data_IF_583590010420
#
_entry.id   IF_583590010420
#
_cell.length_a   1.000
_cell.length_b   1.000
_cell.length_c   1.000
_cell.angle_alpha   90.00
_cell.angle_beta   90.00
_cell.angle_gamma   90.00
#
_symmetry.space_group_name_H-M   'P 1'
#
loop_
_entity.id
_entity.type
_entity.pdbx_description
1 polymer ?
#
# COMPACT_ATOMS: atom_id res chain seq x y z
N UNK A 1 -8.39 -1.23 -6.14
CA UNK A 1 -8.09 0.80 -5.97
C UNK A 1 -8.60 0.77 -4.32
N UNK A 2 -9.21 -0.37 -3.43
CA UNK A 2 -9.02 0.08 -1.63
C UNK A 2 -7.80 -0.12 -1.44
N UNK A 3 -6.73 -1.68 -2.02
CA UNK A 3 -5.76 -1.77 -1.27
C UNK A 3 -4.32 -1.07 -0.92
N UNK A 4 -3.82 -1.27 0.07
CA UNK A 4 -2.48 -0.69 0.17
C UNK A 4 -1.11 -1.67 -0.06
N UNK A 5 -0.41 -1.61 -0.95
CA UNK A 5 0.60 -2.09 -1.56
C UNK A 5 1.87 -1.75 -1.12
N UNK A 6 2.56 -2.93 -0.41
CA UNK A 6 4.01 -3.24 -0.48
C UNK A 6 4.56 -3.78 -1.10
N UNK A 7 5.78 -2.49 -2.08
CA UNK A 7 5.66 -2.58 -3.55
C UNK A 7 7.21 -4.41 -3.59
N UNK A 8 7.98 -3.86 -2.16
CA UNK A 8 8.83 -4.60 -2.04
C UNK A 8 8.75 -6.04 -2.09
N UNK A 9 7.46 -6.41 -1.10
CA UNK A 9 6.87 -7.54 -0.52
C UNK A 9 6.42 -8.38 -1.99
N UNK A 10 5.14 -7.31 -2.77
CA UNK A 10 4.68 -7.81 -4.45
C UNK A 10 5.68 -8.03 -5.52
N UNK A 11 7.21 -7.39 -5.42
CA UNK A 11 8.37 -8.05 -6.39
C UNK A 11 8.75 -8.83 -5.89
N UNK A 12 8.84 -9.08 -4.57
CA UNK A 12 9.81 -10.49 -4.13
C UNK A 12 8.51 -11.65 -4.28
N UNK A 13 7.33 -11.52 -4.15
CA UNK A 13 6.06 -12.34 -4.10
C UNK A 13 6.45 -12.93 -5.96
N UNK A 14 6.07 -11.79 -6.82
CA UNK A 14 6.06 -12.11 -8.14
C UNK A 14 7.73 -13.13 -8.59
N UNK A 15 8.59 -12.98 -7.99
CA UNK A 15 9.83 -13.51 -8.47
C UNK A 15 9.37 -15.25 -8.00
N UNK A 16 8.67 -15.28 -6.70
CA UNK A 16 9.22 -16.63 -5.84
C UNK A 16 7.83 -17.10 -6.56
N UNK A 17 7.24 -16.97 -6.97
CA UNK A 17 5.64 -17.30 -7.79
C UNK A 17 6.41 -18.02 -8.82
N UNK A 18 7.09 -16.94 -9.97
CA UNK A 18 8.09 -17.82 -11.38
C UNK A 18 9.27 -18.50 -11.41
N UNK A 19 9.58 -18.66 -10.08
CA UNK A 19 10.61 -19.85 -9.62
C UNK A 19 10.30 -21.14 -9.31
N UNK A 20 8.77 -20.73 -8.90
CA UNK A 20 7.37 -21.68 -8.81
C UNK A 20 7.34 -22.56 -10.58
N UNK A 21 7.25 -21.67 -11.35
CA UNK A 21 7.14 -22.47 -12.97
C UNK A 21 5.66 -21.67 -13.34
N UNK A 22 4.82 -20.40 -12.07
CA UNK A 22 3.94 -19.85 -12.64
C UNK A 22 4.18 -18.69 -13.11
N UNK A 23 3.70 -18.62 -14.92
CA UNK A 23 3.52 -17.65 -15.30
C UNK A 23 2.94 -16.24 -14.73
N UNK A 24 4.13 -15.04 -14.42
CA UNK A 24 2.98 -13.85 -14.34
C UNK A 24 3.55 -12.91 -15.14
N UNK A 25 2.88 -12.24 -16.09
CA UNK A 25 2.95 -11.89 -16.77
C UNK A 25 1.66 -10.15 -16.50
N UNK A 26 1.38 -9.01 -17.58
CA UNK A 26 0.43 -7.79 -17.64
C UNK A 26 -0.44 -8.91 -18.32
N UNK A 27 -0.67 -9.73 -18.69
CA UNK A 27 -1.87 -10.37 -19.58
C UNK A 27 -2.90 -10.60 -18.21
N UNK A 28 -2.02 -11.67 -17.10
CA UNK A 28 -2.63 -12.04 -15.80
C UNK A 28 -2.74 -11.48 -14.74
N UNK A 29 -1.69 -10.50 -14.43
CA UNK A 29 -1.97 -9.34 -13.17
C UNK A 29 -1.99 -8.56 -13.73
N UNK A 30 -3.05 -7.81 -13.12
CA UNK A 30 -3.26 -6.38 -13.37
C UNK A 30 -3.38 -5.44 -12.06
N UNK A 31 -2.20 -4.47 -11.72
CA UNK A 31 -2.31 -3.92 -10.18
C UNK A 31 -2.81 -1.95 -10.67
N UNK A 32 -4.04 -1.72 -9.91
CA UNK A 32 -4.62 -0.71 -9.55
C UNK A 32 -4.24 0.20 -9.99
N UNK A 33 -4.50 1.00 -10.79
CA UNK A 33 -3.08 2.85 -10.45
C UNK A 33 -3.74 3.49 -9.26
N UNK A 34 -4.87 3.13 -8.64
CA UNK A 34 -5.14 4.05 -7.66
C UNK A 34 -5.09 3.11 -6.23
N UNK A 35 -4.16 2.37 -6.32
CA UNK A 35 -3.62 1.72 -4.91
C UNK A 35 -2.68 2.14 -4.60
N UNK A 36 -3.24 2.01 -2.85
CA UNK A 36 -2.31 3.60 -2.31
C UNK A 36 -0.98 2.61 -2.07
N UNK A 37 0.18 3.11 -2.12
CA UNK A 37 2.07 2.64 -2.13
C UNK A 37 1.92 2.53 -0.34
N UNK A 38 2.50 1.04 0.02
CA UNK A 38 2.72 1.60 1.60
C UNK A 38 4.61 2.03 1.31
N UNK A 39 4.22 2.68 1.69
CA UNK A 39 5.87 4.24 1.19
C UNK A 39 7.43 3.33 2.93
N UNK A 40 8.33 3.36 2.90
CA UNK A 40 9.18 3.08 3.40
C UNK A 40 9.00 3.34 4.73
N UNK A 41 8.53 4.31 5.09
CA UNK A 41 8.51 4.93 6.22
C UNK A 41 7.56 4.74 7.19
N UNK A 42 6.03 3.80 6.46
CA UNK A 42 5.54 3.39 6.72
C UNK A 42 6.13 2.29 7.41
N UNK A 43 6.41 0.99 7.42
CA UNK A 43 7.08 0.14 8.41
C UNK A 43 8.18 0.56 9.70
N UNK A 44 8.79 1.87 9.18
CA UNK A 44 9.96 2.46 9.88
C UNK A 44 8.84 2.40 11.10
N UNK A 45 7.36 3.55 10.94
CA UNK A 45 6.84 4.17 11.97
C UNK A 45 6.41 3.15 12.26
N UNK A 46 6.01 1.97 11.74
CA UNK A 46 5.29 1.08 13.00
C UNK A 46 6.03 0.14 13.62
N UNK A 47 7.19 -0.05 13.11
CA UNK A 47 8.05 -0.61 14.68
C UNK A 47 8.24 0.04 15.44
N UNK A 48 8.88 1.30 15.50
CA UNK A 48 9.39 2.38 16.40
C UNK A 48 7.89 2.34 17.09
N UNK A 49 6.83 2.90 17.03
CA UNK A 49 5.71 2.73 17.73
C UNK A 49 5.53 1.78 18.59
N UNK A 50 5.37 0.09 17.84
CA UNK A 50 5.36 -0.90 18.57
C UNK A 50 6.46 -1.41 19.44
N UNK A 51 7.62 -0.75 19.23
CA UNK A 51 8.90 -0.94 20.16
C UNK A 51 8.46 0.24 21.26
N UNK A 52 7.92 1.49 20.68
CA UNK A 52 7.66 2.15 22.36
C UNK A 52 6.98 1.58 22.92
N UNK A 53 5.54 1.07 22.82
CA UNK A 53 4.49 0.76 23.28
C UNK A 53 4.81 -0.12 24.52
N UNK A 54 5.99 -1.29 23.55
CA UNK A 54 6.25 -2.50 24.27
C UNK A 54 6.78 -2.28 25.61
N UNK A 55 7.67 -1.18 25.64
CA UNK A 55 8.24 -0.61 26.86
C UNK A 55 7.47 -0.36 27.98
N UNK A 56 6.42 0.44 27.84
CA UNK A 56 5.11 0.41 28.62
C UNK A 56 4.29 -0.35 28.83
N UNK A 57 4.54 -2.08 28.20
CA UNK A 57 3.26 -2.86 28.21
C UNK A 57 2.31 -2.58 27.41
N UNK A 58 1.85 -1.87 26.48
CA UNK A 58 1.08 -1.51 25.58
C UNK A 58 0.85 -1.51 24.18
N UNK A 59 1.30 -2.82 23.78
CA UNK A 59 2.09 -3.49 22.90
C UNK A 59 1.30 -4.05 21.90
N UNK A 60 0.53 -3.80 20.59
CA UNK A 60 -0.42 -3.92 20.28
C UNK A 60 -0.10 -5.81 19.73
N UNK A 61 0.93 -6.47 19.30
CA UNK A 61 1.29 -7.41 18.39
C UNK A 61 1.19 -6.79 16.83
N UNK A 62 1.65 -5.50 16.31
CA UNK A 62 1.38 -5.38 15.01
C UNK A 62 2.21 -6.23 14.47
N UNK A 63 2.01 -6.24 12.99
CA UNK A 63 2.94 -6.70 11.56
C UNK A 63 3.80 -6.49 11.86
N UNK A 64 4.12 -5.16 12.34
CA UNK A 64 5.36 -4.47 11.45
C UNK A 64 5.37 -3.70 10.18
N UNK A 65 4.45 -3.95 9.13
CA UNK A 65 4.33 -3.95 8.07
C UNK A 65 3.50 -2.23 7.68
N UNK A 66 3.14 -1.41 8.70
CA UNK A 66 2.77 -0.34 7.91
C UNK A 66 1.67 0.01 7.80
N UNK A 67 0.46 -0.97 7.99
CA UNK A 67 -0.95 -0.50 7.14
C UNK A 67 -1.33 0.27 8.06
N UNK A 68 -1.39 0.54 9.16
CA UNK A 68 -2.13 1.29 9.90
C UNK A 68 -1.71 2.95 9.64
N UNK A 69 -0.39 3.24 9.66
CA UNK A 69 0.08 3.97 8.67
C UNK A 69 0.31 4.62 7.34
N UNK A 70 -0.06 3.63 6.50
CA UNK A 70 -0.47 3.80 5.01
C UNK A 70 -1.73 4.29 4.91
N UNK A 71 -2.97 3.01 6.01
CA UNK A 71 -3.96 4.02 5.31
C UNK A 71 -4.47 5.16 6.04
N UNK A 72 -3.66 5.62 7.52
CA UNK A 72 -3.87 6.92 7.78
C UNK A 72 -3.49 8.04 6.71
N UNK A 73 -2.54 7.62 6.07
CA UNK A 73 -1.59 8.83 4.90
C UNK A 73 -2.59 8.86 3.50
N UNK A 74 -3.27 7.75 3.51
CA UNK A 74 -4.56 7.55 2.43
C UNK A 74 -5.43 8.34 2.53
N UNK A 75 -6.06 8.52 3.77
CA UNK A 75 -7.05 9.45 4.11
C UNK A 75 -7.06 11.09 4.46
N UNK A 76 -6.14 10.91 5.13
CA UNK A 76 -4.95 12.18 4.83
C UNK A 76 -4.29 12.94 3.90
N UNK A 77 -4.47 11.84 2.67
CA UNK A 77 -4.11 12.54 1.25
C UNK A 77 -2.56 12.36 1.11
N UNK A 78 -1.66 11.95 2.17
CA UNK A 78 0.31 12.35 2.05
C UNK A 78 0.26 11.01 1.30
N UNK A 79 -0.13 10.27 0.49
CA UNK A 79 0.57 9.17 -0.19
C UNK A 79 0.66 9.62 -1.46
N UNK A 80 1.53 8.47 -1.85
CA UNK A 80 1.60 8.26 -3.16
C UNK A 80 0.40 6.80 -3.82
N UNK A 81 0.42 7.12 -5.20
CA UNK A 81 -0.99 5.58 -5.67
C UNK A 81 0.76 4.92 -6.29
N UNK A 82 0.04 4.07 -6.86
CA UNK A 82 0.66 2.90 -8.13
C UNK A 82 1.04 3.93 -10.04
N UNK A 83 -0.16 4.73 -9.83
CA UNK A 83 0.06 5.34 -11.07
C UNK A 83 1.08 6.52 -11.03
N UNK A 84 1.16 7.06 -9.54
CA UNK A 84 2.75 7.87 -9.87
C UNK A 84 3.90 7.26 -9.76
N UNK A 85 3.71 6.27 -9.94
CA UNK A 85 5.18 5.54 -10.34
C UNK A 85 5.02 5.79 -11.86
N UNK A 86 4.00 6.00 -12.71
CA UNK A 86 4.47 6.56 -13.94
C UNK A 86 4.83 7.40 -14.48
N UNK A 87 4.84 8.53 -13.37
CA UNK A 87 5.05 9.82 -13.68
C UNK A 87 6.29 10.64 -12.36
N UNK A 88 7.16 9.66 -12.34
CA UNK A 88 7.96 9.73 -11.13
C UNK A 88 8.82 11.08 -11.30
N UNK A 89 9.12 11.59 -13.32
CA UNK A 89 10.02 12.41 -13.55
C UNK A 89 9.30 13.77 -13.88
N UNK A 90 8.20 13.85 -13.54
CA UNK A 90 7.31 14.67 -13.40
C UNK A 90 7.34 16.49 -12.50
N UNK A 91 7.81 17.02 -12.22
CA UNK A 91 7.68 17.94 -10.72
C UNK A 91 6.88 17.96 -10.01
N UNK A 92 5.43 17.89 -10.35
CA UNK A 92 4.43 17.67 -9.76
C UNK A 92 4.20 16.47 -8.48
N UNK A 93 4.71 15.81 -9.21
CA UNK A 93 5.33 14.12 -8.14
C UNK A 93 6.44 14.15 -7.46
N UNK A 94 7.18 14.87 -7.69
CA UNK A 94 8.56 15.24 -6.94
C UNK A 94 8.09 15.71 -5.99
N UNK A 95 7.60 16.99 -6.22
CA UNK A 95 7.64 18.03 -5.46
C UNK A 95 6.63 17.26 -4.46
N UNK A 96 4.96 16.71 -4.95
CA UNK A 96 4.44 15.89 -3.45
C UNK A 96 5.65 15.12 -2.82
N UNK A 97 6.53 14.17 -3.85
CA UNK A 97 7.05 13.24 -2.76
C UNK A 97 8.21 13.93 -1.40
N UNK A 98 8.74 15.12 -2.16
CA UNK A 98 9.83 15.76 -1.11
C UNK A 98 8.65 16.46 -0.29
N UNK A 99 7.50 17.20 -0.02
CA UNK A 99 6.68 17.61 1.18
C UNK A 99 6.55 16.75 2.01
N UNK A 100 6.02 15.44 1.30
CA UNK A 100 5.75 14.48 1.94
C UNK A 100 7.10 13.48 3.07
N UNK A 101 8.44 13.36 2.26
CA UNK A 101 9.02 13.57 2.91
C UNK A 101 9.68 14.28 4.43
N UNK A 102 9.49 15.26 4.14
CA UNK A 102 10.01 16.36 4.85
C UNK A 102 9.08 16.22 6.16
N UNK A 103 7.48 16.05 5.86
CA UNK A 103 6.57 15.95 6.94
C UNK A 103 7.11 14.60 7.83
N UNK A 104 7.31 13.65 7.44
CA UNK A 104 7.49 12.54 7.71
C UNK A 104 9.03 12.67 8.34
N UNK A 105 10.14 13.23 8.15
CA UNK A 105 11.08 13.14 8.57
C UNK A 105 10.58 14.19 10.01
N UNK A 106 10.40 15.33 9.85
CA UNK A 106 9.92 15.77 11.10
C UNK A 106 9.16 14.89 12.18
N UNK A 107 8.03 13.81 11.73
CA UNK A 107 7.49 13.00 12.70
C UNK A 107 8.93 12.20 13.47
N UNK A 108 9.35 11.54 12.44
CA UNK A 108 10.16 10.29 12.85
C UNK A 108 11.56 10.90 13.75
N UNK A 109 11.99 12.51 13.71
CA UNK A 109 12.79 13.22 14.50
C UNK A 109 12.45 13.43 15.46
N UNK A 110 11.05 13.89 15.81
CA UNK A 110 10.32 14.39 16.57
C UNK A 110 10.19 13.43 17.82
N UNK A 111 9.18 12.83 17.32
CA UNK A 111 8.73 11.82 18.33
C UNK A 111 9.47 10.51 18.13
N UNK A 112 10.37 9.57 17.42
CA UNK A 112 11.05 8.69 17.53
C UNK A 112 12.84 9.13 17.48
N UNK A 113 13.22 10.24 17.24
CA UNK A 113 14.47 10.61 17.53
C UNK A 113 15.27 9.71 16.61
N UNK A 114 14.67 9.75 15.10
CA UNK A 114 15.50 8.53 13.96
C UNK A 114 16.07 9.75 13.11
N UNK A 115 17.19 9.41 12.19
CA UNK A 115 17.88 10.44 11.45
C UNK A 115 16.67 10.69 10.17
N UNK A 116 17.03 12.12 9.57
CA UNK A 116 15.77 12.01 8.57
C UNK A 116 16.47 10.84 6.86
N UNK A 117 15.12 10.65 6.50
CA UNK A 117 15.12 9.84 5.44
C UNK A 117 15.50 10.55 4.11
N UNK A 118 16.73 10.50 3.17
CA UNK A 118 17.10 11.19 2.09
C UNK A 118 16.46 10.70 0.66
N UNK A 119 15.77 12.29 0.23
CA UNK A 119 15.12 12.28 -0.71
C UNK A 119 16.06 11.60 -1.98
N UNK A 120 16.96 11.88 -2.28
CA UNK A 120 17.62 10.91 -3.32
C UNK A 120 17.38 9.21 -3.27
N UNK A 121 17.60 8.77 -1.70
CA UNK A 121 17.80 7.10 -1.96
C UNK A 121 15.71 6.74 -1.71
N UNK A 122 15.13 7.70 -1.30
CA UNK A 122 13.67 7.59 -1.67
C UNK A 122 13.50 7.57 -3.35
N UNK A 123 13.78 8.43 -3.54
CA UNK A 123 13.57 8.43 -5.12
C UNK A 123 14.11 7.24 -5.81
N UNK A 124 15.40 6.89 -5.69
CA UNK A 124 15.32 5.92 -6.17
C UNK A 124 15.09 4.27 -6.01
N UNK A 125 14.90 4.59 -5.05
CA UNK A 125 13.80 3.00 -4.26
C UNK A 125 12.82 3.50 -5.66
N UNK A 126 11.29 4.63 -5.14
CA UNK A 126 10.49 4.41 -6.38
C UNK A 126 11.04 4.16 -7.47
N UNK A 127 11.96 4.53 -8.29
CA UNK A 127 12.63 4.33 -9.37
C UNK A 127 12.56 2.85 -9.73
N UNK A 128 13.45 2.24 -8.58
CA UNK A 128 13.37 0.57 -8.88
C UNK A 128 12.42 -0.51 -8.94
N UNK A 129 11.35 0.45 -7.67
CA UNK A 129 10.00 -0.27 -7.80
C UNK A 129 9.57 0.00 -8.97
N UNK A 130 9.28 1.08 -9.75
CA UNK A 130 8.54 1.81 -11.11
C UNK A 130 9.59 0.50 -11.88
N UNK A 131 10.08 0.50 -11.90
CA UNK A 131 10.83 -0.45 -13.29
C UNK A 131 10.62 -1.72 -13.09
N UNK A 132 10.55 -2.36 -12.28
CA UNK A 132 9.68 -3.51 -11.81
C UNK A 132 8.26 -3.60 -12.11
N UNK A 133 7.88 -2.99 -11.81
CA UNK A 133 6.03 -3.02 -11.70
C UNK A 133 4.91 -2.10 -13.29
N UNK A 134 5.59 -0.99 -13.62
CA UNK A 134 5.19 -0.53 -14.55
C UNK A 134 4.10 -0.92 -15.73
N UNK A 135 4.91 -2.27 -16.16
CA UNK A 135 3.80 -3.10 -17.33
C UNK A 135 2.41 -3.54 -16.80
N UNK A 136 2.27 -3.88 -15.15
CA UNK A 136 1.36 -4.00 -14.69
C UNK A 136 0.14 -3.09 -14.30
N UNK A 137 0.80 -1.84 -14.48
CA UNK A 137 -0.30 -0.72 -13.58
C UNK A 137 -0.89 -0.05 -14.40
N UNK A 138 -2.48 -0.33 -14.42
CA UNK A 138 -3.36 -0.23 -15.26
C UNK A 138 -4.90 0.41 -14.57
N UNK A 139 -6.07 1.03 -15.64
CA UNK A 139 -7.02 1.21 -15.22
C UNK A 139 -7.74 -0.51 -14.72
N UNK A 140 -7.75 -0.30 -13.63
CA UNK A 140 -8.83 -1.77 -13.41
C UNK A 140 -10.26 -1.71 -12.97
N UNK A 141 -10.56 -0.39 -12.88
CA UNK A 141 -12.04 0.02 -12.75
C UNK A 141 -12.74 -0.08 -14.24
N UNK A 142 -12.06 0.54 -15.11
CA UNK A 142 -12.27 0.10 -16.64
C UNK A 142 -12.18 -1.58 -17.04
N UNK A 143 -11.09 -1.97 -16.64
CA UNK A 143 -10.88 -3.22 -17.34
C UNK A 143 -11.93 -4.23 -16.49
N UNK A 144 -12.43 -3.89 -15.07
CA UNK A 144 -13.33 -5.12 -14.72
C UNK A 144 -14.68 -4.94 -14.98
N UNK A 145 -15.32 -3.11 -15.20
CA UNK A 145 -16.19 -2.84 -16.17
C UNK A 145 -16.74 -3.47 -17.66
N UNK A 146 -15.01 -2.97 -18.44
CA UNK A 146 -15.10 -4.27 -20.01
C UNK A 146 -15.59 -5.96 -18.81
N UNK A 147 -15.22 -6.17 -18.41
CA UNK A 147 -15.39 -8.07 -18.37
C UNK A 147 -16.41 -8.16 -17.55
N UNK A 148 -17.31 -7.04 -16.93
CA UNK A 148 -18.53 -7.43 -16.55
C UNK A 148 -19.71 -7.10 -17.67
N UNK A 149 -19.36 -6.10 -18.74
CA UNK A 149 -20.05 -6.35 -19.77
C UNK A 149 -19.68 -7.65 -20.68
N UNK A 150 -18.70 -8.21 -20.78
CA UNK A 150 -18.63 -9.55 -21.47
C UNK A 150 -18.88 -10.80 -20.62
N UNK A 151 -19.58 -10.04 -19.92
CA UNK A 151 -20.56 -11.40 -18.96
C UNK A 151 -19.45 -12.45 -17.89
N UNK A 152 -18.14 -11.76 -17.85
CA UNK A 152 -17.07 -12.76 -16.68
C UNK A 152 -17.30 -12.71 -15.51
N UNK A 153 -17.68 -13.01 -14.78
CA UNK A 153 -17.33 -13.69 -13.30
C UNK A 153 -16.06 -12.97 -12.83
N UNK A 154 -16.63 -12.34 -11.98
CA UNK A 154 -15.76 -11.41 -10.85
C UNK A 154 -15.51 -12.14 -9.67
N UNK A 155 -14.63 -13.17 -8.99
CA UNK A 155 -14.59 -13.25 -7.63
C UNK A 155 -13.67 -12.02 -6.88
N UNK A 156 -14.04 -11.64 -5.70
CA UNK A 156 -13.05 -10.25 -5.01
C UNK A 156 -13.05 -10.97 -3.43
N UNK A 157 -11.87 -10.82 -3.85
CA UNK A 157 -10.58 -11.75 -2.39
C UNK A 157 -10.33 -10.69 -1.51
N UNK A 158 -10.74 -10.69 0.07
CA UNK A 158 -10.47 -9.55 0.76
C UNK A 158 -9.35 -10.47 2.14
N UNK A 159 -8.87 -9.65 2.71
CA UNK A 159 -7.90 -10.06 3.69
C UNK A 159 -9.00 -9.92 5.10
N UNK A 160 -8.83 -11.07 5.87
CA UNK A 160 -8.83 -11.25 7.52
C UNK A 160 -10.27 -11.67 7.72
N UNK A 161 -11.21 -11.28 6.89
CA UNK A 161 -12.58 -11.75 7.44
C UNK A 161 -13.33 -10.47 8.77
N UNK A 162 -14.54 -10.44 8.89
CA UNK A 162 -14.66 -9.58 9.58
C UNK A 162 -14.63 -9.01 10.69
N UNK A 163 -14.19 -10.19 11.64
CA UNK A 163 -14.01 -10.09 13.25
C UNK A 163 -12.63 -9.13 13.23
N UNK A 164 -11.31 -8.78 12.42
CA UNK A 164 -10.36 -8.22 11.88
C UNK A 164 -10.72 -6.52 11.29
N UNK A 165 -12.12 -6.53 10.98
CA UNK A 165 -13.06 -5.31 10.13
C UNK A 165 -12.71 -3.90 11.39
N UNK A 166 -11.86 -2.98 10.85
CA UNK A 166 -11.96 -1.74 11.49
C UNK A 166 -13.30 -1.17 12.50
N UNK A 167 -14.34 -1.16 11.61
CA UNK A 167 -15.60 -0.93 12.56
C UNK A 167 -16.21 -1.67 13.03
N UNK A 168 -15.96 -2.95 12.76
CA UNK A 168 -17.10 -3.95 13.45
C UNK A 168 -16.37 -4.72 14.03
N UNK A 169 -14.93 -5.46 13.76
CA UNK A 169 -14.12 -6.12 14.30
C UNK A 169 -13.92 -5.74 15.85
N UNK A 170 -12.89 -6.51 16.34
CA UNK A 170 -13.00 -6.74 18.06
C UNK A 170 -11.82 -5.47 18.21
N UNK A 171 -12.16 -4.14 18.06
CA UNK A 171 -11.49 -3.21 18.52
C UNK A 171 -10.59 -3.28 19.70
N UNK A 172 -9.45 -2.76 20.14
CA UNK A 172 -8.51 -1.95 19.13
C UNK A 172 -7.73 -3.39 17.97
N UNK A 173 -8.08 -4.45 18.12
CA UNK A 173 -7.37 -6.28 17.60
C UNK A 173 -7.44 -5.68 16.66
N UNK A 174 -8.18 -5.25 15.49
CA UNK A 174 -8.05 -5.20 14.32
C UNK A 174 -7.24 -4.56 13.23
N UNK A 175 -7.53 -5.18 12.23
CA UNK A 175 -6.66 -4.43 10.77
C UNK A 175 -7.31 -2.91 10.71
N UNK A 176 -6.41 -1.98 10.14
CA UNK A 176 -6.72 -0.69 9.65
C UNK A 176 -7.60 -0.56 8.50
N UNK A 177 -8.03 -1.76 8.10
CA UNK A 177 -9.16 -1.93 6.68
C UNK A 177 -10.10 -2.28 6.60
N UNK A 178 -11.06 -2.15 5.70
CA UNK A 178 -12.24 -2.78 6.35
C UNK A 178 -12.26 -4.00 5.29
N UNK A 179 -12.64 -5.22 6.35
CA UNK A 179 -12.25 -6.47 5.83
C UNK A 179 -13.68 -7.32 5.92
N UNK A 180 -14.87 -6.51 5.34
CA UNK A 180 -16.20 -6.98 5.14
C UNK A 180 -16.39 -7.23 3.99
N UNK A 181 -17.53 -8.08 3.18
CA UNK A 181 -17.81 -8.15 2.14
C UNK A 181 -18.15 -7.39 1.23
N UNK A 182 -19.46 -6.00 1.63
CA UNK A 182 -19.42 -4.84 1.36
C UNK A 182 -18.64 -3.72 0.81
N UNK A 183 -17.58 -4.19 1.34
CA UNK A 183 -16.40 -3.28 0.75
C UNK A 183 -15.71 -3.75 -0.45
N UNK A 184 -15.74 -5.01 -0.99
CA UNK A 184 -15.13 -5.49 -1.94
C UNK A 184 -15.61 -4.54 -3.48
N UNK A 185 -16.84 -4.48 -3.86
CA UNK A 185 -17.22 -3.38 -4.81
C UNK A 185 -16.61 -2.33 -4.61
N UNK A 186 -16.90 -1.56 -3.39
CA UNK A 186 -15.75 -0.21 -3.63
C UNK A 186 -14.63 -0.32 -3.69
N UNK A 187 -14.08 -1.35 -2.98
CA UNK A 187 -12.32 -1.41 -3.57
C UNK A 187 -11.94 -1.56 -4.42
N UNK A 188 -12.84 -2.86 -5.58
CA UNK A 188 -12.56 -2.87 -6.48
C UNK A 188 -13.21 -1.85 -7.94
N UNK A 189 -13.91 -0.82 -7.36
CA UNK A 189 -14.23 0.25 -7.76
C UNK A 189 -15.66 0.03 -9.38
N UNK A 190 -16.56 -1.31 -8.86
CA UNK A 190 -17.44 -1.48 -9.49
C UNK A 190 -18.59 -1.32 -8.66
N UNK A 191 -19.89 -1.29 -9.47
CA UNK A 191 -21.03 -0.97 -8.74
C UNK A 191 -21.54 -2.44 -8.00
#
# INVERSE_FOLDING_TARGET
>A
DGMVVDLEHLTNEIAQIREKGVVVTPNNLKLSKRATISMPWHKIQDELEETRLAKIGAAFGSTKRGIAYAYSDKYRKKTLRLGDLLHLKEESVQNRLKMMLEAKNLDLAGCYHQEPMSYPALLSWCEAQAAELWPYIVDTGAYLEEALKEGKRVVLEAQLGAMRDIDYGIFPYTSSSSTISAYGPIGAGIP
#
